data_IF_486030527122
#
_entry.id   IF_486030527122
#
_cell.length_a   1.000
_cell.length_b   1.000
_cell.length_c   1.000
_cell.angle_alpha   90.00
_cell.angle_beta   90.00
_cell.angle_gamma   90.00
#
_symmetry.space_group_name_H-M   'P 1'
#
loop_
_entity.id
_entity.type
_entity.pdbx_description
1 polymer ?
#
# COMPACT_ATOMS: atom_id res chain seq x y z
N UNK A 1 -2.58 -12.72 3.54
CA UNK A 1 -4.11 -12.03 4.33
C UNK A 1 -4.60 -10.98 4.06
N UNK A 2 -6.00 -10.17 4.72
CA UNK A 2 -6.62 -9.07 3.76
C UNK A 2 -7.53 -8.92 4.67
N UNK A 3 -8.03 -7.30 4.16
CA UNK A 3 -8.59 -6.35 5.23
C UNK A 3 -9.26 -5.40 3.87
N UNK A 4 -10.77 -5.62 4.02
CA UNK A 4 -11.81 -4.89 3.58
C UNK A 4 -12.39 -3.46 4.36
N UNK A 5 -12.09 -2.09 3.99
CA UNK A 5 -12.66 -1.34 4.64
C UNK A 5 -14.07 -1.00 4.60
N UNK A 6 -14.84 -0.17 4.82
CA UNK A 6 -15.78 0.64 5.55
C UNK A 6 -16.82 1.38 3.97
N UNK A 7 -15.59 1.41 2.74
CA UNK A 7 -15.70 2.08 1.87
C UNK A 7 -15.47 1.09 0.31
N UNK A 8 -15.41 -0.16 0.77
CA UNK A 8 -15.03 -1.06 -0.09
C UNK A 8 -13.86 -1.27 -0.93
N UNK A 9 -12.82 -0.54 -0.41
CA UNK A 9 -11.09 -1.15 -0.86
C UNK A 9 -10.96 -2.37 -0.20
N UNK A 10 -9.78 -3.00 -0.32
CA UNK A 10 -9.42 -4.63 -0.06
C UNK A 10 -8.32 -4.38 -0.52
N UNK A 11 -7.31 -4.58 1.03
CA UNK A 11 -5.50 -4.38 0.74
C UNK A 11 -5.82 -6.13 0.88
N UNK A 12 -4.49 -6.53 0.54
CA UNK A 12 -4.20 -7.80 0.67
C UNK A 12 -2.41 -7.58 0.89
N UNK A 13 -1.88 -8.35 1.80
CA UNK A 13 -0.20 -8.71 1.83
C UNK A 13 -0.11 -10.49 2.58
N UNK A 14 0.88 -10.07 2.15
CA UNK A 14 1.92 -12.05 1.75
C UNK A 14 3.20 -11.59 2.11
N UNK A 15 3.24 -13.06 2.93
CA UNK A 15 4.96 -13.34 2.91
C UNK A 15 5.18 -15.03 2.50
N UNK A 16 6.26 -15.00 1.74
CA UNK A 16 6.65 -16.25 1.69
C UNK A 16 7.52 -16.91 2.59
N UNK A 17 6.64 -18.28 2.88
CA UNK A 17 7.64 -19.55 3.94
C UNK A 17 8.80 -19.45 3.33
N UNK A 18 10.31 -19.54 4.22
CA UNK A 18 11.53 -19.69 3.86
C UNK A 18 11.99 -20.88 5.01
N UNK A 19 12.70 -21.81 4.51
CA UNK A 19 13.54 -22.87 4.85
C UNK A 19 14.39 -21.99 6.05
N UNK A 20 13.83 -22.63 7.52
CA UNK A 20 14.55 -22.78 8.88
C UNK A 20 13.62 -21.36 9.30
N UNK A 21 12.88 -20.39 8.79
CA UNK A 21 11.75 -19.28 9.32
C UNK A 21 10.48 -20.51 9.98
N UNK A 22 10.38 -20.08 11.32
CA UNK A 22 9.46 -20.17 12.09
C UNK A 22 7.98 -19.99 11.05
N UNK A 23 6.56 -20.59 11.47
CA UNK A 23 5.32 -19.73 10.41
C UNK A 23 5.14 -18.94 11.32
N UNK A 24 5.15 -18.36 12.34
CA UNK A 24 4.66 -17.40 13.27
C UNK A 24 5.38 -15.82 12.49
N UNK A 25 6.84 -16.21 12.32
CA UNK A 25 7.18 -14.71 11.87
C UNK A 25 7.19 -14.33 10.71
N UNK A 26 6.58 -15.80 9.60
CA UNK A 26 6.21 -15.24 8.21
C UNK A 26 4.61 -14.41 8.53
N UNK A 27 3.87 -15.02 9.52
CA UNK A 27 2.71 -14.37 9.52
C UNK A 27 2.62 -13.05 10.16
N UNK A 28 3.91 -12.81 11.07
CA UNK A 28 4.12 -11.99 11.63
C UNK A 28 4.25 -10.85 10.41
N UNK A 29 5.45 -10.66 9.98
CA UNK A 29 5.80 -9.90 8.54
C UNK A 29 4.51 -9.73 7.71
N UNK A 30 3.63 -10.70 7.26
CA UNK A 30 2.41 -10.27 6.35
C UNK A 30 1.50 -9.77 7.12
N UNK A 31 1.34 -9.70 8.37
CA UNK A 31 0.30 -8.82 9.42
C UNK A 31 0.88 -7.23 9.67
N UNK A 32 2.39 -7.23 9.45
CA UNK A 32 2.90 -5.92 9.63
C UNK A 32 2.94 -5.14 8.34
N UNK A 33 2.79 -5.87 7.19
CA UNK A 33 3.05 -4.91 5.66
C UNK A 33 1.73 -4.75 5.21
N UNK A 34 0.47 -5.70 6.19
CA UNK A 34 -0.84 -4.95 6.29
C UNK A 34 -1.36 -3.81 6.73
N UNK A 35 -0.61 -3.73 8.11
CA UNK A 35 -0.73 -2.52 9.14
C UNK A 35 -0.26 -1.54 8.65
N UNK A 36 0.74 -1.62 7.67
CA UNK A 36 1.61 -0.40 7.38
C UNK A 36 0.90 0.18 6.51
N UNK A 37 0.16 -0.81 5.53
CA UNK A 37 -0.63 -0.34 4.52
C UNK A 37 -2.21 0.84 4.95
N UNK A 38 -2.48 0.03 6.23
CA UNK A 38 -4.09 0.40 6.74
C UNK A 38 -3.52 1.71 7.37
N UNK A 39 -2.11 2.17 8.33
CA UNK A 39 -2.16 3.21 9.36
C UNK A 39 -1.73 4.42 8.00
N UNK A 40 -1.62 3.87 6.96
CA UNK A 40 -2.10 5.70 5.93
C UNK A 40 -2.93 5.49 5.46
N UNK A 41 -4.03 4.81 5.68
CA UNK A 41 -5.57 4.77 5.14
C UNK A 41 -5.36 4.50 3.62
N UNK A 42 -4.54 3.89 2.99
CA UNK A 42 -4.40 3.77 1.49
C UNK A 42 -5.53 3.38 1.23
N UNK A 43 -5.47 3.57 -0.25
CA UNK A 43 -7.02 2.69 -0.85
C UNK A 43 -6.36 1.41 -1.40
N UNK A 44 -4.61 1.47 -1.44
CA UNK A 44 -4.50 0.01 -2.21
C UNK A 44 -3.08 -0.23 -1.62
N UNK A 45 -2.42 -1.37 -1.42
CA UNK A 45 -1.35 -2.10 -0.74
C UNK A 45 -0.77 -1.59 -1.93
N UNK A 46 0.77 -2.02 -1.29
CA UNK A 46 2.19 -1.65 -1.70
C UNK A 46 2.57 -2.16 -3.11
N UNK A 47 2.23 -3.24 -3.02
CA UNK A 47 2.16 -4.24 -4.73
C UNK A 47 1.15 -4.18 -5.62
N UNK A 48 0.03 -3.18 -5.50
CA UNK A 48 -1.30 -2.77 -6.33
C UNK A 48 -0.61 -1.15 -6.45
N UNK A 49 0.14 -0.80 -6.45
CA UNK A 49 0.35 0.79 -6.58
C UNK A 49 0.81 0.86 -7.82
N UNK A 50 2.08 0.31 -8.57
CA UNK A 50 2.62 -0.03 -9.88
C UNK A 50 1.52 -0.47 -10.73
N UNK A 51 0.83 -1.42 -10.39
CA UNK A 51 -0.23 -2.11 -11.66
C UNK A 51 -1.23 -1.36 -11.64
N UNK A 52 -1.95 -0.07 -11.22
CA UNK A 52 -2.71 0.35 -11.34
C UNK A 52 -2.04 1.94 -12.39
N UNK A 53 -1.04 2.24 -11.98
CA UNK A 53 0.03 3.38 -12.42
C UNK A 53 -0.74 3.27 -14.35
N UNK A 54 -0.57 2.51 -14.78
CA UNK A 54 -0.67 2.51 -16.57
C UNK A 54 -2.16 2.23 -16.67
N UNK A 55 -3.23 1.83 -15.91
CA UNK A 55 -4.44 2.12 -16.02
C UNK A 55 -5.18 3.29 -15.89
N UNK A 56 -4.50 4.03 -14.97
CA UNK A 56 -4.75 5.43 -14.11
C UNK A 56 -4.69 6.35 -15.51
N UNK A 57 -3.03 5.82 -16.15
CA UNK A 57 -2.85 6.98 -17.09
C UNK A 57 -3.64 7.11 -18.19
N UNK A 58 -3.90 5.59 -18.53
CA UNK A 58 -4.79 5.82 -19.92
C UNK A 58 -6.29 5.96 -19.43
N UNK A 59 -6.93 6.10 -18.27
CA UNK A 59 -7.95 6.35 -18.48
C UNK A 59 -8.40 7.87 -18.59
N UNK A 60 -9.78 8.23 -19.45
CA UNK A 60 -9.99 9.74 -19.80
C UNK A 60 -10.64 10.31 -18.19
N UNK A 61 -9.58 11.34 -18.26
CA UNK A 61 -10.04 12.21 -17.09
C UNK A 61 -9.06 12.36 -16.19
N UNK A 62 -9.05 12.81 -14.67
CA UNK A 62 -8.02 12.38 -13.63
C UNK A 62 -8.30 11.19 -12.76
N UNK A 63 -7.45 10.84 -13.32
CA UNK A 63 -7.40 9.72 -11.82
C UNK A 63 -6.41 9.83 -10.66
N UNK A 64 -7.39 9.86 -9.57
CA UNK A 64 -6.52 10.20 -8.51
C UNK A 64 -6.48 8.75 -7.06
N UNK A 65 -5.43 8.33 -6.66
CA UNK A 65 -5.64 7.49 -5.47
C UNK A 65 -4.54 8.07 -4.26
N UNK A 66 -5.15 7.59 -3.25
CA UNK A 66 -4.35 7.24 -1.93
C UNK A 66 -3.56 6.41 -1.36
N UNK A 67 -2.23 6.39 -1.73
CA UNK A 67 -1.54 5.18 -1.05
C UNK A 67 -0.51 5.31 0.06
N UNK A 68 0.04 4.32 0.54
CA UNK A 68 1.39 4.34 1.65
C UNK A 68 2.61 4.80 0.48
N UNK A 69 3.60 5.09 0.95
CA UNK A 69 5.04 5.62 0.35
C UNK A 69 5.01 4.59 -0.99
N UNK A 70 5.56 5.89 -1.85
CA UNK A 70 5.56 4.48 -3.21
C UNK A 70 7.19 3.78 -2.98
N UNK A 71 6.93 2.52 -3.55
CA UNK A 71 7.82 1.70 -3.85
C UNK A 71 8.73 2.34 -5.29
N UNK A 72 9.75 2.05 -5.23
CA UNK A 72 10.69 2.10 -6.73
C UNK A 72 9.92 1.40 -8.15
N UNK A 73 9.39 0.45 -7.52
CA UNK A 73 8.37 -0.46 -8.67
C UNK A 73 7.36 0.48 -9.08
N UNK A 74 6.82 1.07 -8.55
CA UNK A 74 5.68 2.45 -8.39
C UNK A 74 6.47 3.77 -9.05
N UNK A 75 7.69 4.14 -8.79
CA UNK A 75 8.36 5.05 -9.33
C UNK A 75 8.78 4.84 -10.64
N UNK A 76 9.24 3.85 -11.19
CA UNK A 76 9.71 3.18 -12.80
C UNK A 76 8.25 2.95 -13.31
N UNK A 77 7.14 2.45 -12.92
CA UNK A 77 6.21 2.49 -14.00
C UNK A 77 5.36 3.73 -14.43
N UNK A 78 5.84 4.99 -13.39
CA UNK A 78 5.31 6.00 -13.48
C UNK A 78 6.53 6.98 -14.50
N UNK A 79 7.57 6.41 -14.50
CA UNK A 79 8.47 7.01 -15.36
C UNK A 79 8.11 6.67 -16.82
N UNK A 80 7.62 5.12 -16.90
CA UNK A 80 7.53 4.54 -18.44
C UNK A 80 6.27 4.98 -18.52
N UNK A 81 5.53 5.46 -17.91
CA UNK A 81 3.82 5.65 -18.29
C UNK A 81 4.47 7.32 -19.36
N UNK A 82 4.94 8.11 -18.38
CA UNK A 82 5.10 9.19 -19.02
C UNK A 82 6.08 9.35 -20.19
N UNK A 83 7.06 8.77 -20.33
CA UNK A 83 8.12 8.11 -21.43
C UNK A 83 7.13 7.60 -22.31
N UNK A 84 5.78 7.20 -22.61
CA UNK A 84 5.10 6.22 -23.22
C UNK A 84 3.99 7.28 -23.83
N UNK A 85 3.57 7.63 -22.88
CA UNK A 85 1.88 8.93 -22.99
C UNK A 85 2.38 10.16 -23.44
N UNK A 86 3.56 10.82 -22.70
CA UNK A 86 3.65 12.49 -22.17
C UNK A 86 2.80 12.62 -20.99
N UNK A 87 1.93 11.76 -20.28
CA UNK A 87 0.89 12.10 -19.44
C UNK A 87 1.63 12.54 -18.23
N UNK A 88 1.91 13.38 -17.17
CA UNK A 88 2.66 13.61 -15.97
C UNK A 88 1.82 12.92 -15.14
N UNK A 89 3.03 12.74 -14.01
CA UNK A 89 1.70 12.26 -12.68
C UNK A 89 2.37 13.16 -11.42
N UNK A 90 1.68 13.47 -10.79
CA UNK A 90 1.39 15.09 -9.06
C UNK A 90 1.90 14.05 -8.16
N UNK A 91 2.57 14.16 -7.43
CA UNK A 91 2.62 13.81 -5.81
C UNK A 91 2.29 14.76 -5.15
N UNK A 92 1.46 14.49 -4.10
CA UNK A 92 1.29 15.32 -2.76
C UNK A 92 1.25 14.90 -1.50
N UNK A 93 2.29 15.10 -0.84
CA UNK A 93 1.96 14.40 1.21
C UNK A 93 0.97 14.69 1.49
N UNK A 94 0.48 13.89 2.12
CA UNK A 94 -1.30 14.57 2.92
C UNK A 94 -0.12 14.04 4.58
N UNK A 95 -0.51 15.05 5.38
CA UNK A 95 -0.12 14.73 6.87
C UNK A 95 -1.07 13.85 7.74
N UNK A 96 -0.98 13.54 8.55
CA UNK A 96 -1.59 12.11 9.38
C UNK A 96 -1.09 12.23 10.52
N UNK A 97 -2.57 12.08 11.68
CA UNK A 97 -1.92 12.23 12.93
C UNK A 97 -2.22 10.97 13.44
N UNK A 98 -1.16 10.09 13.71
CA UNK A 98 -0.88 8.82 14.08
C UNK A 98 -1.67 9.00 15.36
N UNK A 99 -2.82 8.21 15.57
CA UNK A 99 -3.80 7.79 16.88
C UNK A 99 -2.57 6.13 16.86
N UNK A 100 -2.01 6.10 17.57
CA UNK A 100 -1.21 5.24 18.46
C UNK A 100 -1.89 5.43 20.21
N UNK A 101 -2.88 4.88 19.97
CA UNK A 101 -3.58 4.47 21.65
C UNK A 101 -2.77 2.89 22.24
N UNK A 102 -1.69 3.10 22.54
CA UNK A 102 -1.11 2.08 23.19
C UNK A 102 -2.15 1.44 25.11
N UNK A 103 -3.07 0.78 24.81
CA UNK A 103 -4.10 -0.10 25.65
C UNK A 103 -2.33 -1.01 26.11
N UNK A 104 -1.97 -0.51 27.04
CA UNK A 104 -1.25 -1.35 28.14
C UNK A 104 -2.55 -2.09 28.26
N UNK A 105 -2.10 -3.77 28.44
CA UNK A 105 -3.19 -4.59 29.38
C UNK A 105 -2.20 -4.50 30.82
N UNK A 106 -2.83 -3.67 31.32
CA UNK A 106 -2.77 -4.29 32.77
C UNK A 106 -3.07 -6.05 33.27
N UNK A 107 -2.31 -6.79 33.12
CA UNK A 107 -2.36 -8.52 33.66
C UNK A 107 -2.24 -8.38 35.18
N UNK A 108 -3.39 -8.99 36.03
CA UNK A 108 -2.88 -9.02 37.24
C UNK A 108 -1.94 -10.38 37.61
#
# INVERSE_FOLDING_TARGET
IGAETTTGCILAASSLGKRGVPAHEVSTQATEDLLYDLSYQACVDQHLQDQLIILMTLAKGHSKIRCGPLTDHTKTAMYVAELLTKIAHEMAETAQKLIHKRHSKEIP
#
